data_IF_784600218767
#
_entry.id   IF_784600218767
#
_cell.length_a   1.000
_cell.length_b   1.000
_cell.length_c   1.000
_cell.angle_alpha   90.00
_cell.angle_beta   90.00
_cell.angle_gamma   90.00
#
_symmetry.space_group_name_H-M   'P 1'
#
loop_
_entity.id
_entity.type
_entity.pdbx_description
1 polymer ?
#
# COMPACT_ATOMS: atom_id res chain seq x y z
N UNK A 1 -3.01 2.41 -30.37
CA UNK A 1 -2.40 0.95 -30.05
C UNK A 1 -3.28 0.85 -28.35
N UNK A 2 -2.85 0.09 -27.83
CA UNK A 2 -3.90 -0.64 -26.65
C UNK A 2 -3.03 0.06 -25.74
N UNK A 3 -3.40 0.68 -25.07
CA UNK A 3 -2.81 1.00 -23.51
C UNK A 3 -1.93 -0.46 -22.84
N UNK A 4 -1.58 -0.08 -21.98
CA UNK A 4 -0.36 -1.10 -21.75
C UNK A 4 -1.42 -1.40 -20.16
N UNK A 5 -2.14 -2.18 -19.63
CA UNK A 5 -2.39 -2.42 -18.20
C UNK A 5 -1.42 -1.79 -17.23
N UNK A 6 -2.20 -0.50 -16.62
CA UNK A 6 -1.72 0.22 -15.60
C UNK A 6 -2.29 0.80 -14.40
N UNK A 7 -2.90 -0.81 -14.05
CA UNK A 7 -3.59 -1.07 -12.27
C UNK A 7 -3.77 -2.23 -12.36
N UNK A 8 -3.46 -2.39 -10.56
CA UNK A 8 -3.02 -3.49 -9.48
C UNK A 8 -4.24 -3.16 -8.99
N UNK A 9 -5.44 -3.93 -8.43
CA UNK A 9 -6.44 -4.04 -7.58
C UNK A 9 -6.13 -5.45 -6.51
N UNK A 10 -6.17 -5.19 -4.88
CA UNK A 10 -6.39 -5.82 -4.22
C UNK A 10 -8.05 -5.62 -3.68
N UNK A 11 -8.43 -6.52 -4.31
CA UNK A 11 -10.40 -6.53 -3.58
C UNK A 11 -10.56 -7.79 -3.06
N UNK A 12 -10.03 -8.75 -2.92
CA UNK A 12 -10.03 -10.13 -2.47
C UNK A 12 -9.44 -10.82 -1.90
N UNK A 13 -9.75 -11.64 -0.37
CA UNK A 13 -9.25 -11.72 0.46
C UNK A 13 -7.85 -12.68 -0.11
N UNK A 14 -7.60 -13.55 -0.95
CA UNK A 14 -6.59 -14.24 -0.94
C UNK A 14 -5.49 -13.15 -1.57
N UNK A 15 -5.79 -11.96 -2.36
CA UNK A 15 -4.80 -10.71 -2.45
C UNK A 15 -3.90 -10.27 -0.78
N UNK A 16 -4.49 -10.20 -0.08
CA UNK A 16 -4.00 -9.68 1.42
C UNK A 16 -3.31 -10.50 2.19
N UNK A 17 -3.40 -11.80 1.77
CA UNK A 17 -2.43 -13.06 2.29
C UNK A 17 -1.11 -12.87 2.06
N UNK A 18 -0.54 -12.11 1.24
CA UNK A 18 1.10 -12.19 1.17
C UNK A 18 1.92 -10.87 2.03
N UNK A 19 0.62 -10.39 2.38
CA UNK A 19 1.45 -9.58 3.65
C UNK A 19 1.30 -9.56 4.75
N UNK A 20 1.54 -8.36 6.09
CA UNK A 20 1.81 -8.76 6.77
C UNK A 20 0.72 -8.27 7.76
N UNK A 21 0.03 -8.57 8.66
CA UNK A 21 -1.28 -8.27 9.37
C UNK A 21 -0.54 -8.18 11.01
N UNK A 22 -1.21 -7.10 11.45
CA UNK A 22 -0.89 -6.43 12.37
C UNK A 22 -2.44 -5.82 13.38
N UNK A 23 -3.19 -6.51 13.96
CA UNK A 23 -4.50 -6.17 14.80
C UNK A 23 -5.60 -6.00 13.61
N UNK A 24 -5.06 -6.61 12.42
CA UNK A 24 -6.29 -6.36 11.43
C UNK A 24 -6.40 -7.55 11.05
N UNK A 25 -7.99 -7.50 10.44
CA UNK A 25 -7.97 -8.94 9.97
C UNK A 25 -9.14 -8.71 8.75
N UNK A 26 -9.01 -9.88 7.79
CA UNK A 26 -9.69 -10.28 6.45
C UNK A 26 -11.48 -9.88 7.10
N UNK A 27 -11.68 -9.24 6.30
CA UNK A 27 -13.10 -9.08 6.38
C UNK A 27 -13.90 -8.83 4.89
N UNK A 28 -14.70 -9.90 4.97
CA UNK A 28 -15.09 -10.18 3.15
C UNK A 28 -13.97 -10.04 2.33
N UNK A 29 -13.95 -9.42 1.38
CA UNK A 29 -13.45 -9.28 0.68
C UNK A 29 -11.88 -8.11 0.62
N UNK A 30 -12.19 -7.54 2.04
CA UNK A 30 -11.11 -6.28 2.33
C UNK A 30 -10.63 -6.56 3.64
N UNK A 31 -10.45 -5.60 4.16
CA UNK A 31 -9.94 -5.92 5.74
C UNK A 31 -10.50 -4.77 6.74
N UNK A 32 -10.12 -5.19 8.28
CA UNK A 32 -11.07 -4.55 9.44
C UNK A 32 -10.07 -4.60 10.26
N UNK A 33 -9.86 -3.78 11.40
CA UNK A 33 -9.45 -3.87 12.43
C UNK A 33 -9.76 -5.28 13.48
N UNK A 34 -8.83 -6.09 14.27
CA UNK A 34 -9.41 -6.99 14.54
C UNK A 34 -10.22 -6.79 15.63
N UNK A 35 -11.74 -6.74 15.95
CA UNK A 35 -12.69 -6.10 16.40
C UNK A 35 -12.36 -7.24 18.37
N UNK A 36 -11.92 -7.79 18.54
CA UNK A 36 -11.87 -8.41 19.91
C UNK A 36 -10.56 -7.91 20.37
N UNK A 37 -9.89 -6.96 20.01
CA UNK A 37 -8.78 -6.77 20.87
C UNK A 37 -8.16 -4.84 20.37
N UNK A 38 -8.29 -4.43 18.92
CA UNK A 38 -7.51 -3.48 19.03
C UNK A 38 -8.31 -1.88 18.53
N UNK A 39 -7.81 -1.24 19.25
CA UNK A 39 -7.99 -0.03 18.83
C UNK A 39 -7.46 0.72 17.55
N UNK A 40 -6.01 0.26 17.10
CA UNK A 40 -5.65 0.89 16.24
C UNK A 40 -4.44 -0.84 15.17
N UNK A 41 -4.26 -0.90 13.96
CA UNK A 41 -3.73 -2.02 13.16
C UNK A 41 -2.72 -1.44 12.07
N UNK A 42 -2.38 -2.36 11.73
CA UNK A 42 -1.52 -1.82 10.09
C UNK A 42 -1.82 -3.84 9.12
N UNK A 43 -1.64 -3.10 8.37
CA UNK A 43 -1.50 -4.15 7.20
C UNK A 43 0.21 -3.29 6.01
N UNK A 44 1.09 -4.70 6.13
CA UNK A 44 1.91 -3.70 5.19
C UNK A 44 1.96 -5.00 4.02
N UNK A 45 1.52 -4.31 2.56
CA UNK A 45 1.76 -5.78 1.89
C UNK A 45 3.32 -6.11 1.20
N UNK A 46 3.13 -7.35 0.30
CA UNK A 46 4.25 -7.57 0.24
C UNK A 46 4.63 -6.84 -1.19
N UNK A 47 5.99 -6.81 -1.43
CA UNK A 47 6.33 -5.88 -2.94
C UNK A 47 5.58 -6.25 -3.93
N UNK A 48 5.38 -5.70 -4.56
CA UNK A 48 5.43 -4.77 -5.99
C UNK A 48 6.49 -4.89 -6.87
N UNK A 49 6.53 -5.88 -7.93
CA UNK A 49 7.79 -5.44 -8.62
C UNK A 49 7.39 -5.01 -10.13
N UNK A 50 7.68 -3.71 -10.15
CA UNK A 50 7.59 -3.06 -11.81
C UNK A 50 7.85 -3.87 -12.46
N UNK A 51 9.61 -4.81 -11.98
CA UNK A 51 10.31 -5.22 -13.26
C UNK A 51 11.55 -3.94 -14.10
N UNK A 52 11.44 -2.73 -13.23
CA UNK A 52 11.98 -1.42 -13.92
C UNK A 52 12.82 -1.14 -13.07
N UNK A 53 13.98 -0.85 -12.67
CA UNK A 53 14.91 0.34 -11.66
C UNK A 53 14.57 1.43 -12.10
N UNK A 54 14.50 2.21 -11.06
CA UNK A 54 13.87 3.66 -10.85
C UNK A 54 12.70 3.37 -11.40
N UNK A 55 11.75 2.78 -11.47
CA UNK A 55 10.13 2.99 -12.28
C UNK A 55 9.61 4.17 -11.20
N UNK A 56 8.77 4.96 -11.32
CA UNK A 56 8.02 5.86 -10.70
C UNK A 56 6.09 5.89 -10.81
N UNK A 57 6.57 5.08 -9.11
CA UNK A 57 5.07 5.30 -8.79
C UNK A 57 4.18 6.59 -8.26
N UNK A 58 2.89 6.46 -9.18
CA UNK A 58 2.35 7.61 -9.47
C UNK A 58 1.19 7.47 -8.29
N UNK A 59 -0.07 6.67 -8.13
CA UNK A 59 -0.96 6.88 -7.43
C UNK A 59 -1.54 5.37 -6.81
N UNK A 60 -2.07 5.66 -5.62
CA UNK A 60 -2.55 4.90 -5.20
C UNK A 60 -3.73 5.13 -4.71
N UNK A 61 -5.64 4.06 -4.82
CA UNK A 61 -6.35 4.40 -4.24
C UNK A 61 -7.11 3.38 -3.28
N UNK A 62 -7.64 3.95 -2.48
CA UNK A 62 -7.83 3.01 -0.86
C UNK A 62 -9.51 3.70 -1.06
N UNK A 63 -10.17 2.78 -0.77
CA UNK A 63 -11.77 2.94 -0.75
C UNK A 63 -12.14 2.07 0.05
N UNK A 64 -12.14 2.80 1.29
CA UNK A 64 -12.86 2.24 2.70
C UNK A 64 -14.19 2.90 3.50
N UNK A 65 -14.73 2.43 4.12
CA UNK A 65 -15.44 3.06 5.07
C UNK A 65 -15.02 3.43 6.14
N UNK A 66 -15.04 4.92 6.62
CA UNK A 66 -14.45 5.62 7.76
C UNK A 66 -15.37 6.06 8.85
N UNK A 67 -15.93 5.42 9.22
CA UNK A 67 -17.13 6.08 10.56
C UNK A 67 -16.41 7.13 11.15
N UNK A 68 -17.26 7.49 12.15
CA UNK A 68 -16.91 9.10 12.74
C UNK A 68 -15.40 8.04 13.69
N UNK A 69 -14.49 9.19 13.97
CA UNK A 69 -13.86 8.43 14.83
C UNK A 69 -12.61 7.59 14.51
N UNK A 70 -12.81 7.04 13.06
CA UNK A 70 -11.58 6.20 12.99
C UNK A 70 -10.84 6.73 11.72
N UNK A 71 -10.15 6.32 11.84
CA UNK A 71 -8.53 7.30 10.95
C UNK A 71 -7.96 5.98 9.53
N UNK A 72 -7.54 6.67 9.02
CA UNK A 72 -6.89 5.38 7.64
C UNK A 72 -5.80 6.14 7.32
N UNK A 73 -4.65 5.76 7.31
CA UNK A 73 -3.00 6.55 7.25
C UNK A 73 -2.66 5.49 5.89
N UNK A 74 -2.19 5.95 5.21
CA UNK A 74 -1.04 5.40 4.02
C UNK A 74 0.45 5.46 4.19
N UNK A 75 0.78 4.59 3.88
CA UNK A 75 2.65 5.07 3.99
C UNK A 75 3.22 3.89 2.44
N UNK A 76 4.26 4.69 2.52
CA UNK A 76 5.07 3.75 1.25
C UNK A 76 6.34 4.13 0.97
N UNK A 77 7.22 2.76 0.18
CA UNK A 77 8.38 2.99 0.44
C UNK A 77 8.81 2.49 -0.77
N UNK A 78 9.72 2.78 -1.59
CA UNK A 78 10.27 1.91 -3.08
C UNK A 78 11.75 1.96 -2.73
N UNK A 79 12.11 1.06 -3.55
CA UNK A 79 13.44 0.98 -3.73
C UNK A 79 13.60 -0.14 -5.11
N UNK A 80 15.17 -0.03 -5.49
CA UNK A 80 15.53 -0.47 -6.58
C UNK A 80 15.80 -1.78 -6.20
N UNK A 81 16.02 -2.55 -4.78
CA UNK A 81 16.48 -3.29 -4.38
C UNK A 81 15.62 -4.16 -3.43
N UNK A 82 15.67 -5.29 -2.74
CA UNK A 82 14.77 -5.76 -1.38
C UNK A 82 15.38 -5.68 -0.57
N UNK A 83 16.59 -5.37 -0.34
CA UNK A 83 17.60 -5.26 0.83
C UNK A 83 16.95 -4.23 1.73
N UNK A 84 17.10 -4.22 2.95
CA UNK A 84 16.89 -3.09 3.83
C UNK A 84 17.83 -3.37 5.34
N UNK A 85 19.17 -2.49 5.34
CA UNK A 85 19.62 -2.98 6.44
C UNK A 85 20.12 -4.34 6.45
N UNK A 86 19.94 -5.04 7.04
CA UNK A 86 20.92 -6.52 7.54
C UNK A 86 19.68 -6.91 6.70
N UNK A 87 18.79 -7.20 6.62
CA UNK A 87 17.65 -8.09 6.13
C UNK A 87 18.10 -7.94 4.14
N UNK A 88 18.14 -9.40 3.83
CA UNK A 88 18.47 -9.28 2.16
C UNK A 88 17.42 -9.10 1.64
N UNK A 89 16.06 -9.32 2.11
CA UNK A 89 14.71 -9.71 1.30
C UNK A 89 14.00 -8.66 2.63
N UNK A 90 13.24 -7.42 1.94
CA UNK A 90 12.41 -6.50 3.16
C UNK A 90 10.93 -7.56 3.53
N UNK A 91 10.27 -8.11 2.68
CA UNK A 91 9.52 -8.97 2.35
C UNK A 91 9.52 -9.77 3.81
N UNK A 92 10.58 -10.60 4.15
CA UNK A 92 10.96 -11.34 5.15
C UNK A 92 11.24 -11.23 6.12
N UNK A 93 11.94 -9.97 5.86
CA UNK A 93 12.36 -9.35 7.33
C UNK A 93 11.08 -8.78 8.26
N UNK A 94 9.94 -7.67 7.40
CA UNK A 94 8.84 -7.55 7.97
C UNK A 94 8.20 -8.93 8.29
N UNK A 95 8.06 -9.93 7.89
CA UNK A 95 7.11 -10.93 8.53
C UNK A 95 8.12 -11.68 9.55
N UNK A 96 9.35 -11.43 9.80
CA UNK A 96 9.99 -11.73 10.97
C UNK A 96 10.19 -11.38 11.86
N UNK A 97 9.53 -9.87 12.20
CA UNK A 97 9.36 -9.31 12.84
C UNK A 97 8.48 -9.62 14.31
N UNK A 98 9.07 -9.84 15.51
CA UNK A 98 8.23 -10.56 16.37
C UNK A 98 7.63 -9.14 16.95
N UNK A 99 6.20 -9.98 18.02
CA UNK A 99 5.42 -8.76 18.45
C UNK A 99 4.92 -7.73 17.49
N UNK A 100 4.74 -6.78 18.12
CA UNK A 100 4.07 -5.29 17.38
C UNK A 100 5.22 -4.75 16.78
N UNK A 101 4.87 -5.27 15.52
CA UNK A 101 5.85 -4.33 14.04
C UNK A 101 5.72 -2.76 13.78
N UNK A 102 5.28 -1.93 14.99
CA UNK A 102 4.65 -0.84 14.88
C UNK A 102 5.53 0.28 14.28
N UNK A 103 6.61 0.46 15.32
CA UNK A 103 7.99 1.10 15.58
C UNK A 103 8.80 0.87 14.40
N UNK A 104 9.25 -0.38 13.83
CA UNK A 104 10.14 -1.48 12.63
C UNK A 104 9.49 -0.50 11.75
N UNK A 105 8.39 -0.64 11.21
CA UNK A 105 8.05 -0.01 10.15
C UNK A 105 7.84 1.28 9.69
N UNK A 106 7.48 1.83 10.89
CA UNK A 106 7.29 3.47 10.76
C UNK A 106 8.93 3.87 10.41
N UNK A 107 9.72 3.10 10.65
CA UNK A 107 11.36 3.64 10.47
C UNK A 107 11.80 3.30 9.42
N UNK A 108 11.39 2.13 8.71
CA UNK A 108 11.22 2.01 7.35
C UNK A 108 10.25 2.56 6.34
N UNK A 109 9.19 2.83 6.39
CA UNK A 109 8.43 4.05 5.71
C UNK A 109 8.52 5.35 5.63
N UNK A 110 8.40 5.72 7.16
CA UNK A 110 8.73 7.10 7.35
C UNK A 110 7.01 7.85 7.48
N UNK A 111 6.89 8.84 7.71
CA UNK A 111 6.09 9.70 7.70
C UNK A 111 4.75 9.14 6.83
N UNK A 112 3.38 9.10 6.70
CA UNK A 112 2.30 8.96 6.14
C UNK A 112 2.21 9.66 4.69
N UNK A 113 1.94 9.05 3.42
CA UNK A 113 2.14 9.66 1.89
C UNK A 113 0.68 10.30 2.24
N UNK A 114 -0.79 10.15 2.48
CA UNK A 114 -2.17 10.21 2.82
C UNK A 114 -2.29 9.51 3.65
N UNK A 115 -3.86 10.11 4.47
CA UNK A 115 -5.18 10.12 5.49
C UNK A 115 -5.85 9.36 5.05
N UNK A 116 -6.35 9.09 3.86
CA UNK A 116 -7.74 8.60 2.77
C UNK A 116 -7.52 8.53 1.47
N UNK A 117 -8.26 7.69 0.91
CA UNK A 117 -8.56 8.06 -0.38
C UNK A 117 -7.38 8.19 -1.77
N UNK A 118 -7.57 8.31 -2.51
CA UNK A 118 -6.39 8.82 -3.44
C UNK A 118 -5.38 9.03 -3.09
N UNK A 119 -3.86 9.18 -3.75
CA UNK A 119 -2.49 9.87 -3.06
C UNK A 119 -1.82 9.86 -4.10
N UNK A 120 -1.11 10.76 -4.28
CA UNK A 120 0.35 10.24 -4.95
C UNK A 120 1.55 9.58 -4.29
N UNK A 121 1.99 9.05 -4.32
CA UNK A 121 2.97 8.33 -4.09
C UNK A 121 4.17 8.91 -4.08
N UNK A 122 4.94 9.62 -5.10
CA UNK A 122 5.35 10.23 -5.55
C UNK A 122 7.04 9.35 -4.83
N UNK A 123 6.76 8.06 -5.13
CA UNK A 123 8.16 7.38 -5.03
C UNK A 123 9.04 6.33 -6.12
N UNK A 124 9.82 6.21 -6.06
CA UNK A 124 10.80 5.45 -7.22
C UNK A 124 11.72 4.25 -6.76
N UNK A 125 11.52 3.38 -7.59
CA UNK A 125 12.24 2.20 -7.49
C UNK A 125 11.68 1.19 -8.06
N UNK A 126 12.04 0.01 -8.47
CA UNK A 126 11.74 -1.31 -8.79
C UNK A 126 10.65 -2.10 -7.90
N UNK A 127 10.51 -1.88 -6.76
CA UNK A 127 9.54 -2.03 -6.01
C UNK A 127 9.03 -1.48 -4.65
N UNK A 128 7.70 -1.64 -4.98
CA UNK A 128 7.29 -1.15 -3.97
C UNK A 128 6.12 -1.65 -2.84
N UNK A 129 6.61 -0.71 -1.38
CA UNK A 129 5.92 -1.82 -0.04
C UNK A 129 4.60 -0.43 -0.19
N UNK A 130 3.42 -0.97 0.09
CA UNK A 130 2.31 0.19 0.58
C UNK A 130 2.13 -0.39 2.35
N UNK A 131 1.65 0.52 3.06
CA UNK A 131 1.33 -0.14 4.47
C UNK A 131 -0.18 0.61 4.86
N UNK A 132 -0.88 0.15 5.03
CA UNK A 132 -2.25 0.77 5.83
C UNK A 132 -2.04 0.45 7.07
N UNK A 133 -2.88 2.14 7.59
CA UNK A 133 -2.40 1.77 8.85
C UNK A 133 -4.27 2.04 9.43
N UNK A 134 -4.90 1.58 10.58
CA UNK A 134 -6.11 2.16 10.86
C UNK A 134 -6.42 2.28 11.97
N UNK A 135 -7.11 2.84 12.62
CA UNK A 135 -7.26 3.38 14.17
C UNK A 135 -8.63 4.08 13.94
N UNK A 136 -8.96 3.17 15.35
CA UNK A 136 -10.34 3.51 16.01
C UNK A 136 -10.43 4.38 17.44
N UNK A 137 -11.34 4.69 17.76
CA UNK A 137 -11.49 5.35 18.90
C UNK A 137 -12.68 4.89 19.81
N UNK A 138 -13.48 4.40 18.93
CA UNK A 138 -14.88 3.57 19.50
C UNK A 138 -14.96 2.43 18.76
N UNK A 139 -16.36 2.15 18.98
CA UNK A 139 -17.05 1.03 19.00
C UNK A 139 -16.65 0.23 17.04
N UNK A 140 -16.62 1.05 16.14
CA UNK A 140 -16.71 1.31 15.02
C UNK A 140 -15.46 0.73 14.18
N UNK A 141 -14.71 0.02 13.77
CA UNK A 141 -13.67 -0.18 12.48
C UNK A 141 -13.97 0.33 11.30
N UNK A 142 -12.99 0.88 11.08
CA UNK A 142 -12.62 1.59 9.29
C UNK A 142 -12.57 0.42 8.88
N UNK A 143 -13.11 0.25 7.44
CA UNK A 143 -13.17 -1.05 6.69
C UNK A 143 -13.00 -0.59 5.26
N UNK A 144 -11.58 -1.35 5.08
CA UNK A 144 -11.10 -1.00 3.67
C UNK A 144 -11.16 -2.49 2.89
N UNK A 145 -11.89 -1.83 1.60
CA UNK A 145 -12.53 -2.53 0.27
C UNK A 145 -12.14 -2.98 -0.63
N UNK A 146 -11.00 -2.11 -1.41
CA UNK A 146 -10.24 -2.27 -2.00
C UNK A 146 -9.02 -1.07 -2.27
N UNK A 147 -7.82 -1.64 -2.45
CA UNK A 147 -6.49 -0.68 -2.64
C UNK A 147 -6.60 -1.33 -4.23
N UNK A 148 -5.86 0.07 -5.01
CA UNK A 148 -5.45 0.27 -6.43
C UNK A 148 -4.54 0.79 -6.38
N UNK A 149 -3.55 -0.17 -7.28
CA UNK A 149 -2.57 0.84 -7.12
C UNK A 149 -2.53 1.27 -9.00
N UNK A 150 -1.84 2.40 -8.98
CA UNK A 150 -1.55 2.77 -10.62
C UNK A 150 -0.35 2.52 -11.25
N UNK A 151 0.27 1.95 -11.59
CA UNK A 151 1.45 1.54 -12.66
C UNK A 151 1.50 2.00 -13.63
N UNK A 152 2.77 3.33 -13.69
CA UNK A 152 2.89 3.70 -14.80
C UNK A 152 2.54 4.83 -15.42
N UNK A 153 1.04 5.15 -14.65
CA UNK A 153 0.26 6.34 -15.28
C UNK A 153 0.93 7.35 -15.61
N UNK A 154 1.50 7.85 -14.81
CA UNK A 154 1.86 9.22 -14.87
C UNK A 154 3.29 9.17 -16.33
N UNK A 155 4.53 7.88 -15.63
CA UNK A 155 5.49 7.46 -16.82
C UNK A 155 4.58 7.36 -17.78
N UNK A 156 3.55 7.05 -18.17
CA UNK A 156 2.95 6.99 -19.64
C UNK A 156 2.64 7.85 -20.39
N UNK A 157 2.53 9.26 -19.45
CA UNK A 157 1.90 10.59 -20.05
C UNK A 157 3.54 10.83 -20.49
N UNK A 158 4.29 11.09 -19.59
CA UNK A 158 5.54 11.31 -19.82
C UNK A 158 5.48 11.15 -21.28
N UNK A 159 6.09 9.42 -21.32
CA UNK A 159 6.55 9.41 -22.57
C UNK A 159 5.46 9.33 -23.90
N UNK A 160 4.29 9.52 -23.56
CA UNK A 160 3.32 9.63 -24.88
C UNK A 160 2.91 11.08 -24.85
N UNK A 161 3.55 12.32 -24.39
CA UNK A 161 3.23 13.71 -24.78
C UNK A 161 2.90 13.58 -26.36
N UNK A 162 3.75 13.51 -27.05
CA UNK A 162 3.58 13.40 -28.35
C UNK A 162 2.97 12.86 -29.00
N UNK A 163 2.39 11.73 -28.53
CA UNK A 163 1.55 10.83 -28.97
C UNK A 163 0.15 11.07 -28.45
N UNK A 164 -0.29 10.36 -26.97
CA UNK A 164 -0.91 10.64 -26.52
C UNK A 164 -1.66 11.41 -26.06
N UNK A 165 -0.96 12.66 -25.55
CA UNK A 165 -1.81 13.64 -25.46
C UNK A 165 -2.41 14.40 -26.08
N UNK A 166 -1.63 13.75 -27.19
CA UNK A 166 -2.20 14.21 -28.53
C UNK A 166 -2.84 13.36 -29.21
N UNK A 167 -3.46 12.31 -28.22
CA UNK A 167 -3.34 11.14 -28.43
C UNK A 167 -4.28 11.49 -28.39
N UNK A 168 -3.74 11.25 -28.50
CA UNK A 168 -4.09 11.24 -28.57
C UNK A 168 -4.48 10.81 -28.56
#
# INVERSE_FOLDING_TARGET
MEPIQTQMVYCCAEQWLGGRFHQIEPWGDGLRLDAARASDGLYCMAAVDSGENGFSWGRAGVEADLPPDTALRVYAYASDTRQWGDWADLDQGIRSIEGDPTKALQTIFGPPVAQQGDCLLGRTGRYLWLMLELAATGSHSPVIHTLRLQMGGDHMADYLPAIYQQED
#
